data_IF_966180777494
#
_entry.id   IF_966180777494
#
_cell.length_a   1.000
_cell.length_b   1.000
_cell.length_c   1.000
_cell.angle_alpha   90.00
_cell.angle_beta   90.00
_cell.angle_gamma   90.00
#
_symmetry.space_group_name_H-M   'P 1'
#
loop_
_entity.id
_entity.type
_entity.pdbx_description
1 polymer ?
#
# COMPACT_ATOMS: atom_id res chain seq x y z
N UNK A 1 -3.44 -24.07 4.52
CA UNK A 1 -3.01 -23.17 3.25
C UNK A 1 -4.25 -22.65 2.27
N UNK A 2 -4.78 -23.56 1.75
CA UNK A 2 -5.95 -22.88 0.78
C UNK A 2 -6.55 -21.70 1.06
N UNK A 3 -6.78 -21.20 2.54
CA UNK A 3 -7.54 -20.34 3.40
C UNK A 3 -6.80 -18.81 3.21
N UNK A 4 -5.00 -18.83 3.47
CA UNK A 4 -4.31 -17.98 3.68
C UNK A 4 -4.16 -17.00 1.93
N UNK A 5 -3.99 -17.74 1.20
CA UNK A 5 -3.72 -17.56 -0.29
C UNK A 5 -4.65 -16.66 -1.01
N UNK A 6 -6.27 -17.23 -0.39
CA UNK A 6 -7.52 -17.13 -1.21
C UNK A 6 -7.83 -15.19 -0.58
N UNK A 7 -7.02 -15.20 1.63
CA UNK A 7 -7.01 -13.70 1.93
C UNK A 7 -6.74 -12.77 1.15
N UNK A 8 -5.27 -13.22 1.34
CA UNK A 8 -4.05 -12.57 0.44
C UNK A 8 -4.65 -12.51 -0.99
N UNK A 9 -5.30 -12.70 -1.55
CA UNK A 9 -5.85 -12.67 -3.14
C UNK A 9 -6.41 -11.58 -2.97
N UNK A 10 -7.68 -11.77 -1.64
CA UNK A 10 -8.42 -10.55 -1.79
C UNK A 10 -8.37 -9.43 -1.15
N UNK A 11 -7.42 -9.32 -0.20
CA UNK A 11 -6.43 -8.41 0.23
C UNK A 11 -6.16 -7.51 -0.81
N UNK A 12 -4.87 -8.28 -1.58
CA UNK A 12 -4.62 -7.42 -2.29
C UNK A 12 -4.89 -6.59 -3.23
N UNK A 13 -6.11 -7.11 -3.86
CA UNK A 13 -7.09 -6.86 -4.64
C UNK A 13 -7.84 -5.71 -4.38
N UNK A 14 -8.24 -5.59 -2.61
CA UNK A 14 -8.87 -4.44 -1.61
C UNK A 14 -7.97 -3.22 -2.09
N UNK A 15 -6.62 -3.51 -1.77
CA UNK A 15 -5.99 -2.77 -0.87
C UNK A 15 -5.69 -1.62 -2.50
N UNK A 16 -5.84 -2.35 -4.10
CA UNK A 16 -5.57 -1.71 -4.74
C UNK A 16 -6.65 -0.80 -5.12
N UNK A 17 -7.72 -1.27 -5.08
CA UNK A 17 -9.00 -0.85 -5.40
C UNK A 17 -9.38 0.47 -4.44
N UNK A 18 -9.29 0.17 -3.30
CA UNK A 18 -9.21 1.35 -1.95
C UNK A 18 -8.14 2.36 -2.61
N UNK A 19 -6.78 2.17 -2.96
CA UNK A 19 -5.77 3.19 -3.16
C UNK A 19 -6.28 4.27 -4.41
N UNK A 20 -6.78 3.54 -5.48
CA UNK A 20 -7.32 3.48 -6.64
C UNK A 20 -8.57 4.84 -6.36
N UNK A 21 -9.72 4.71 -5.26
CA UNK A 21 -10.56 5.45 -4.30
C UNK A 21 -10.08 6.52 -4.07
N UNK A 22 -8.83 6.06 -2.98
CA UNK A 22 -8.31 6.85 -2.32
C UNK A 22 -7.97 8.23 -3.04
N UNK A 23 -7.17 7.77 -4.43
CA UNK A 23 -6.36 8.70 -5.37
C UNK A 23 -7.67 9.60 -6.03
N UNK A 24 -8.75 9.27 -6.16
CA UNK A 24 -10.11 9.87 -6.92
C UNK A 24 -10.47 10.56 -5.85
N UNK A 25 -10.66 10.71 -4.66
CA UNK A 25 -11.10 11.43 -3.73
C UNK A 25 -10.24 12.46 -3.38
N UNK A 26 -8.51 12.28 -3.52
CA UNK A 26 -7.90 13.28 -2.88
C UNK A 26 -7.64 14.42 -4.20
N UNK A 27 -7.64 13.73 -4.98
CA UNK A 27 -7.63 14.33 -5.98
C UNK A 27 -9.08 15.16 -6.65
N UNK A 28 -9.98 14.79 -6.53
CA UNK A 28 -11.64 15.64 -6.06
C UNK A 28 -11.14 16.39 -4.84
N UNK A 29 -10.68 16.53 -3.54
CA UNK A 29 -10.81 17.39 -2.71
C UNK A 29 -9.61 18.31 -3.05
N UNK A 30 -8.81 18.02 -3.79
CA UNK A 30 -7.50 19.00 -4.07
C UNK A 30 -8.47 20.53 -5.43
N UNK A 31 -9.33 19.42 -6.16
CA UNK A 31 -10.29 20.64 -7.33
C UNK A 31 -11.17 21.32 -6.43
N UNK A 32 -11.95 20.70 -6.06
CA UNK A 32 -13.36 20.93 -5.45
C UNK A 32 -12.69 20.91 -3.89
N UNK A 33 -12.42 22.27 -3.05
CA UNK A 33 -12.32 22.39 -1.63
C UNK A 33 -13.44 22.71 -0.49
N UNK A 34 -14.33 23.03 -1.91
CA UNK A 34 -15.80 23.16 -1.42
C UNK A 34 -16.06 21.94 -0.32
N UNK A 35 -16.53 20.61 -1.17
CA UNK A 35 -16.98 19.55 -0.97
C UNK A 35 -16.01 18.77 0.46
N UNK A 36 -16.07 19.51 1.63
CA UNK A 36 -15.80 18.71 3.13
C UNK A 36 -16.10 17.65 2.89
N UNK A 37 -16.40 16.62 2.47
CA UNK A 37 -17.10 15.44 2.69
C UNK A 37 -16.35 14.77 1.90
N UNK A 38 -15.46 15.18 0.76
CA UNK A 38 -14.96 13.78 0.49
C UNK A 38 -13.22 13.71 1.02
N UNK A 39 -12.83 14.50 1.92
CA UNK A 39 -11.69 14.57 2.82
C UNK A 39 -11.49 12.95 3.77
N UNK A 40 -12.45 13.51 4.59
CA UNK A 40 -12.64 11.99 5.28
C UNK A 40 -13.02 10.60 4.78
N UNK A 41 -13.48 10.84 4.07
CA UNK A 41 -13.82 9.62 3.15
C UNK A 41 -12.42 8.98 2.33
N UNK A 42 -11.65 10.21 1.96
CA UNK A 42 -10.43 9.72 1.32
C UNK A 42 -9.81 8.98 2.65
N UNK A 43 -9.80 10.05 3.87
CA UNK A 43 -8.69 9.06 4.62
C UNK A 43 -9.02 7.86 4.79
N UNK A 44 -10.36 7.83 5.01
CA UNK A 44 -10.97 6.33 5.66
C UNK A 44 -10.78 5.35 4.53
N UNK A 45 -10.70 5.64 2.99
CA UNK A 45 -10.21 4.80 1.84
C UNK A 45 -8.81 4.44 2.24
N UNK A 46 -8.15 5.14 2.42
CA UNK A 46 -6.78 5.36 2.78
C UNK A 46 -6.42 4.15 3.96
N UNK A 47 -7.05 4.68 5.01
CA UNK A 47 -6.92 3.80 6.41
C UNK A 47 -7.06 2.17 5.98
N UNK A 48 -8.59 1.95 5.40
CA UNK A 48 -8.74 0.58 4.82
C UNK A 48 -7.70 -0.25 3.72
N UNK A 49 -6.94 0.54 2.71
CA UNK A 49 -5.66 -0.39 1.89
C UNK A 49 -4.70 -0.55 2.53
N UNK A 50 -4.48 0.73 4.29
CA UNK A 50 -3.68 0.68 4.68
C UNK A 50 -3.51 -0.86 5.55
N UNK A 51 -4.67 -1.08 6.09
CA UNK A 51 -4.83 -2.41 6.91
C UNK A 51 -4.93 -3.48 5.67
N UNK A 52 -5.48 -2.97 5.08
CA UNK A 52 -5.41 -4.83 3.58
C UNK A 52 -4.11 -4.85 3.82
N UNK A 53 -2.66 -3.85 3.19
CA UNK A 53 -1.56 -4.18 2.99
C UNK A 53 -0.95 -4.52 4.46
N UNK A 54 -1.65 -4.43 5.26
CA UNK A 54 -0.53 -4.99 6.66
C UNK A 54 -1.36 -6.17 6.57
N UNK A 55 -2.39 -6.69 6.01
CA UNK A 55 -2.88 -8.00 6.03
C UNK A 55 -2.49 -8.96 5.39
N UNK A 56 -1.73 -8.60 4.31
CA UNK A 56 -1.55 -9.31 3.32
C UNK A 56 0.45 -9.89 3.56
N UNK A 57 0.86 -8.26 4.22
CA UNK A 57 2.36 -8.50 5.10
C UNK A 57 2.34 -9.61 6.17
N UNK A 58 1.67 -9.32 7.18
CA UNK A 58 1.01 -9.90 7.84
C UNK A 58 1.18 -11.66 7.81
N UNK A 59 0.51 -11.81 6.75
CA UNK A 59 -0.51 -13.14 6.01
C UNK A 59 0.85 -14.39 5.65
N UNK A 60 2.05 -12.95 4.60
CA UNK A 60 3.47 -13.70 4.62
C UNK A 60 3.70 -13.70 5.44
N UNK A 61 4.21 -12.89 6.14
CA UNK A 61 5.11 -13.42 7.58
C UNK A 61 4.38 -14.71 8.07
N UNK A 62 3.42 -15.07 8.43
CA UNK A 62 2.95 -16.36 9.57
C UNK A 62 3.04 -17.31 7.64
N UNK A 63 2.97 -17.17 7.30
CA UNK A 63 2.85 -18.30 6.02
C UNK A 63 4.41 -18.89 5.50
N UNK A 64 5.07 -17.90 5.85
CA UNK A 64 6.90 -17.87 4.99
C UNK A 64 7.98 -18.18 6.41
N UNK A 65 7.65 -17.44 7.86
CA UNK A 65 8.35 -17.21 9.01
C UNK A 65 9.34 -16.86 8.88
N UNK A 66 9.36 -15.66 7.82
CA UNK A 66 9.75 -14.90 7.90
C UNK A 66 9.65 -13.29 7.59
N UNK A 67 10.60 -12.15 8.30
CA UNK A 67 10.04 -10.62 8.00
C UNK A 67 9.77 -10.44 6.54
N UNK A 68 8.40 -10.14 5.82
CA UNK A 68 8.44 -9.58 4.72
C UNK A 68 8.87 -8.89 4.18
N UNK A 69 9.85 -8.90 3.30
CA UNK A 69 10.71 -7.59 2.97
C UNK A 69 11.95 -8.69 2.39
N UNK A 70 11.66 -10.04 2.20
CA UNK A 70 12.58 -10.52 1.51
C UNK A 70 12.76 -11.01 -0.23
N UNK A 71 11.64 -10.29 -0.61
CA UNK A 71 11.50 -10.41 -2.26
C UNK A 71 11.25 -8.77 -2.90
N UNK A 72 11.59 -8.66 -4.04
CA UNK A 72 11.20 -7.09 -4.24
C UNK A 72 9.52 -6.87 -4.66
N UNK A 73 8.72 -8.29 -4.60
CA UNK A 73 6.93 -7.87 -4.12
C UNK A 73 6.99 -7.26 -3.03
N UNK A 74 7.35 -7.88 -1.96
CA UNK A 74 6.63 -7.87 -0.54
C UNK A 74 7.48 -6.69 -0.47
N UNK A 75 8.59 -6.19 -0.54
CA UNK A 75 9.32 -4.84 -0.11
C UNK A 75 8.88 -4.31 -0.91
N UNK A 76 8.17 -3.66 -2.00
CA UNK A 76 7.20 -3.06 -2.73
C UNK A 76 5.93 -2.74 -2.01
N UNK A 77 5.38 -3.61 -1.97
CA UNK A 77 3.86 -3.79 -0.48
C UNK A 77 4.22 -3.04 0.68
N UNK A 78 5.27 -3.26 1.14
CA UNK A 78 5.88 -2.74 2.46
C UNK A 78 6.28 -0.86 2.16
N UNK A 79 6.59 -1.02 1.08
CA UNK A 79 7.24 0.75 0.97
C UNK A 79 5.51 1.44 0.89
N UNK A 80 4.45 0.69 -0.11
CA UNK A 80 3.16 1.36 -0.28
C UNK A 80 2.34 1.33 1.23
N UNK A 81 2.41 0.41 1.81
CA UNK A 81 2.00 0.73 3.34
C UNK A 81 2.59 1.83 4.56
N UNK A 82 4.26 1.56 4.12
CA UNK A 82 4.56 2.59 5.07
C UNK A 82 4.24 4.15 4.56
N UNK A 83 4.46 4.31 3.41
CA UNK A 83 3.87 5.27 2.64
C UNK A 83 2.75 5.60 2.89
N UNK A 84 1.59 4.95 3.29
CA UNK A 84 0.07 5.17 3.32
C UNK A 84 0.14 5.47 5.00
N UNK A 85 0.91 4.91 5.47
CA UNK A 85 1.42 4.91 7.35
C UNK A 85 1.20 6.36 7.54
N UNK A 86 2.70 6.53 6.75
CA UNK A 86 3.20 8.21 6.52
C UNK A 86 2.16 8.92 6.34
N UNK A 87 1.72 9.05 5.30
CA UNK A 87 0.50 9.50 4.56
C UNK A 87 -1.04 9.88 5.91
N UNK A 88 -1.00 8.51 6.57
CA UNK A 88 -2.26 8.97 7.99
C UNK A 88 -1.45 9.34 8.72
N UNK A 89 -0.65 8.90 9.79
CA UNK A 89 -0.03 10.20 10.68
C UNK A 89 0.34 11.60 10.23
N UNK A 90 0.69 12.04 9.00
CA UNK A 90 0.81 13.30 8.52
C UNK A 90 -1.08 13.76 8.94
N UNK A 91 -1.96 13.19 8.54
CA UNK A 91 -3.17 13.75 8.06
C UNK A 91 -3.67 13.74 10.07
N UNK A 92 -3.13 13.33 10.59
CA UNK A 92 -3.94 13.19 11.97
C UNK A 92 -2.71 14.72 12.81
N UNK A 93 -1.56 14.93 12.50
CA UNK A 93 -0.91 16.17 12.82
C UNK A 93 -2.13 17.77 12.70
N UNK A 94 -1.91 18.42 13.77
CA UNK A 94 -2.83 19.87 13.35
C UNK A 94 -1.67 20.51 12.63
N UNK A 95 -1.88 20.47 11.25
CA UNK A 95 -0.96 21.52 10.48
C UNK A 95 -2.39 21.99 9.38
N UNK A 96 -2.32 23.04 8.55
CA UNK A 96 -2.84 23.68 7.93
C UNK A 96 -3.61 22.91 7.07
N UNK A 97 -5.09 23.35 6.69
CA UNK A 97 -5.92 22.35 6.12
C UNK A 97 -5.59 22.10 4.28
N UNK A 98 -4.59 23.29 3.90
CA UNK A 98 -4.58 23.39 2.33
C UNK A 98 -3.34 22.26 2.08
N UNK A 99 -1.58 22.54 2.78
CA UNK A 99 -1.02 21.91 2.68
C UNK A 99 -1.16 19.67 2.36
N UNK A 100 -2.43 19.98 3.61
CA UNK A 100 -2.40 18.47 3.79
C UNK A 100 -3.80 17.80 3.08
N UNK A 101 -4.03 18.63 1.76
CA UNK A 101 -5.05 18.43 0.59
C UNK A 101 -3.78 18.01 -0.44
N UNK A 102 -3.15 18.49 -0.86
CA UNK A 102 -1.62 18.25 -1.89
C UNK A 102 -1.12 16.81 -1.57
N UNK A 103 -0.65 16.81 -0.05
CA UNK A 103 0.03 15.28 0.61
C UNK A 103 -0.61 14.61 0.17
N UNK A 104 -2.28 14.25 0.25
CA UNK A 104 -2.90 13.18 -0.05
C UNK A 104 -2.62 13.08 -1.64
N UNK A 105 -3.12 14.24 -2.35
CA UNK A 105 -3.16 14.25 -4.05
C UNK A 105 -1.71 13.61 -4.53
N UNK A 106 -0.47 13.56 -4.02
CA UNK A 106 0.75 13.22 -4.27
C UNK A 106 0.84 11.32 -3.44
N UNK A 107 0.70 11.54 -2.18
CA UNK A 107 0.90 9.94 -1.76
C UNK A 107 -0.17 8.91 -1.83
N UNK A 108 -1.25 8.99 -2.39
CA UNK A 108 -2.09 8.13 -2.54
C UNK A 108 -2.26 7.69 -4.14
N UNK A 109 -1.73 8.05 -5.22
CA UNK A 109 -1.08 8.00 -6.48
C UNK A 109 -0.09 6.85 -6.71
N UNK A 110 0.76 7.60 -6.00
CA UNK A 110 2.07 7.23 -5.79
C UNK A 110 2.24 5.37 -5.40
N UNK A 111 1.55 5.64 -4.21
CA UNK A 111 1.33 3.89 -3.00
C UNK A 111 0.49 3.09 -4.26
N UNK A 112 -0.42 3.62 -4.80
CA UNK A 112 -1.30 3.02 -6.10
C UNK A 112 -0.34 2.53 -7.04
N UNK A 113 0.39 3.75 -7.58
CA UNK A 113 1.14 2.76 -8.72
C UNK A 113 2.17 1.72 -8.34
N UNK A 114 3.16 1.79 -6.97
CA UNK A 114 3.81 1.10 -6.73
C UNK A 114 2.76 -0.47 -6.15
N UNK A 115 1.51 -0.44 -5.60
CA UNK A 115 0.58 -1.90 -5.90
C UNK A 115 0.70 -2.60 -7.15
N UNK A 116 0.28 -1.28 -8.38
CA UNK A 116 0.18 -1.68 -9.44
C UNK A 116 1.24 -2.30 -10.10
N UNK A 117 2.45 -1.76 -10.02
CA UNK A 117 3.62 -2.16 -10.42
C UNK A 117 3.89 -4.08 -10.01
N UNK A 118 4.00 -3.98 -8.57
CA UNK A 118 3.65 -5.28 -7.72
C UNK A 118 3.09 -6.20 -8.24
N UNK A 119 1.60 -6.08 -8.68
CA UNK A 119 0.41 -6.82 -8.98
C UNK A 119 0.46 -7.40 -10.98
N UNK A 120 0.48 -5.95 -11.20
CA UNK A 120 0.51 -6.02 -12.83
C UNK A 120 2.02 -6.46 -13.49
N UNK A 121 2.90 -6.13 -13.37
CA UNK A 121 4.09 -5.54 -14.05
C UNK A 121 5.28 -6.39 -13.74
N UNK A 122 5.02 -6.91 -12.04
CA UNK A 122 6.02 -8.20 -11.43
C UNK A 122 5.69 -9.41 -12.78
N UNK A 123 6.74 -10.02 -12.97
CA UNK A 123 6.54 -11.66 -13.43
C UNK A 123 6.00 -12.19 -12.12
N UNK A 124 5.17 -13.02 -12.78
CA UNK A 124 4.73 -14.19 -11.31
C UNK A 124 5.55 -14.78 -10.74
N UNK A 125 6.72 -15.31 -10.86
CA UNK A 125 7.75 -16.19 -10.15
C UNK A 125 8.53 -15.27 -9.53
N UNK A 126 8.56 -13.96 -9.60
CA UNK A 126 8.96 -12.58 -8.21
C UNK A 126 7.79 -12.36 -7.25
N UNK A 127 6.22 -12.94 -7.51
CA UNK A 127 5.57 -12.36 -6.79
C UNK A 127 5.38 -13.35 -5.94
N UNK A 128 5.69 -14.75 -6.04
CA UNK A 128 5.96 -16.15 -4.91
C UNK A 128 6.90 -15.87 -3.50
N UNK A 129 6.29 -15.96 -2.58
CA UNK A 129 6.81 -15.87 -1.11
C UNK A 129 8.13 -16.76 -1.56
N UNK A 130 9.43 -16.41 -1.49
CA UNK A 130 10.69 -17.12 -1.74
C UNK A 130 11.54 -16.39 -0.20
N UNK A 131 12.22 -17.33 0.35
CA UNK A 131 13.18 -16.80 0.97
C UNK A 131 14.38 -16.06 0.93
N UNK A 132 14.97 -14.87 1.26
CA UNK A 132 16.30 -14.37 0.49
C UNK A 132 17.20 -15.42 0.19
N UNK A 133 17.38 -15.89 -0.92
CA UNK A 133 19.05 -16.54 -1.49
C UNK A 133 19.98 -15.31 -0.55
N UNK A 134 21.34 -16.43 0.15
CA UNK A 134 21.92 -15.40 0.60
C UNK A 134 22.65 -14.58 -0.67
N UNK A 135 22.42 -13.30 -0.41
CA UNK A 135 22.44 -12.06 -1.91
C UNK A 135 24.30 -11.99 -1.61
N UNK A 136 25.27 -12.27 -0.23
CA UNK A 136 26.65 -12.77 -0.21
C UNK A 136 27.23 -13.74 -0.20
N UNK A 137 27.16 -14.29 -1.84
CA UNK A 137 28.21 -15.32 -2.42
C UNK A 137 28.75 -14.10 -3.32
N UNK A 138 30.31 -13.47 -2.72
CA UNK A 138 30.59 -12.96 -3.53
C UNK A 138 31.73 -13.89 -4.05
N UNK A 139 31.83 -13.68 -4.90
CA UNK A 139 32.78 -15.02 -6.01
C UNK A 139 34.36 -14.06 -6.17
N UNK A 140 34.87 -14.54 -4.59
CA UNK A 140 36.08 -13.96 -4.72
C UNK A 140 36.80 -15.33 -4.70
#
# INVERSE_FOLDING_TARGET
MVSLVGLQAWADNGAFGDLAIATLLYWAGAFFPQLTWVRPLGTATMAIANLCLATVLGARWLAAGYFPLSNLYESLLFVAWSLSAVHLWVDRTPTSRTGRSWVGALTAPVAMGIVAFAALVLPPGMQVATPLVPALKSNW
#
